data_IF_665715291515
#
_entry.id   IF_665715291515
#
_cell.length_a   1.000
_cell.length_b   1.000
_cell.length_c   1.000
_cell.angle_alpha   90.00
_cell.angle_beta   90.00
_cell.angle_gamma   90.00
#
_symmetry.space_group_name_H-M   'P 1'
#
loop_
_entity.id
_entity.type
_entity.pdbx_description
1 polymer ?
#
# COMPACT_ATOMS: atom_id res chain seq x y z
N UNK A 1 9.56 -15.06 -48.88
CA UNK A 1 10.44 -14.77 -48.53
C UNK A 1 11.67 -15.68 -48.72
N UNK A 2 12.92 -14.61 -48.68
CA UNK A 2 13.98 -14.99 -48.82
C UNK A 2 14.64 -15.90 -47.26
N UNK A 3 15.26 -16.43 -47.22
CA UNK A 3 15.59 -17.71 -46.04
C UNK A 3 16.83 -16.52 -45.49
N UNK A 4 17.63 -16.10 -45.75
CA UNK A 4 18.11 -14.72 -45.23
C UNK A 4 17.02 -13.80 -44.15
N UNK A 5 16.31 -13.30 -45.45
CA UNK A 5 15.07 -12.25 -44.40
C UNK A 5 14.93 -12.80 -43.13
N UNK A 6 14.53 -14.28 -43.21
CA UNK A 6 13.62 -14.72 -42.20
C UNK A 6 14.58 -15.05 -40.80
N UNK A 7 15.74 -15.49 -41.38
CA UNK A 7 17.04 -15.12 -39.97
C UNK A 7 17.49 -13.97 -39.98
N UNK A 8 17.36 -12.64 -40.74
CA UNK A 8 17.67 -11.35 -40.04
C UNK A 8 16.60 -10.86 -39.10
N UNK A 9 15.30 -11.49 -39.51
CA UNK A 9 14.01 -11.02 -39.09
C UNK A 9 14.09 -11.81 -37.22
N UNK A 10 14.34 -12.95 -36.92
CA UNK A 10 14.82 -13.87 -36.35
C UNK A 10 15.90 -13.26 -35.10
N UNK A 11 16.86 -13.04 -35.65
CA UNK A 11 17.86 -12.44 -35.28
C UNK A 11 17.48 -10.84 -34.75
N UNK A 12 16.96 -10.37 -35.16
CA UNK A 12 16.89 -8.87 -34.84
C UNK A 12 15.55 -8.94 -33.89
N UNK A 13 14.37 -9.73 -33.84
CA UNK A 13 13.62 -9.62 -33.12
C UNK A 13 13.96 -10.91 -31.76
N UNK A 14 14.71 -11.53 -31.66
CA UNK A 14 15.70 -12.14 -30.06
C UNK A 14 16.56 -10.86 -29.65
N UNK A 15 16.95 -10.30 -30.63
CA UNK A 15 17.45 -9.20 -29.92
C UNK A 15 17.23 -8.03 -29.24
N UNK A 16 15.32 -7.68 -29.72
CA UNK A 16 14.67 -6.85 -29.14
C UNK A 16 14.15 -7.19 -28.00
N UNK A 17 14.06 -8.55 -28.01
CA UNK A 17 13.51 -9.11 -26.84
C UNK A 17 14.09 -9.23 -25.77
N UNK A 18 15.72 -9.49 -25.75
CA UNK A 18 16.34 -9.60 -24.80
C UNK A 18 16.34 -8.03 -24.21
N UNK A 19 16.76 -7.40 -25.23
CA UNK A 19 17.04 -5.72 -24.97
C UNK A 19 15.85 -5.60 -23.94
N UNK A 20 14.48 -5.81 -24.07
CA UNK A 20 12.91 -5.65 -22.98
C UNK A 20 13.35 -5.69 -22.03
N UNK A 21 13.99 -7.21 -22.25
CA UNK A 21 14.25 -8.24 -20.71
C UNK A 21 15.27 -7.65 -19.91
N UNK A 22 16.40 -7.16 -20.56
CA UNK A 22 17.31 -6.11 -19.86
C UNK A 22 16.66 -5.11 -18.76
N UNK A 23 15.62 -4.05 -19.57
CA UNK A 23 15.09 -2.96 -19.22
C UNK A 23 13.69 -3.21 -18.05
N UNK A 24 13.18 -4.32 -18.54
CA UNK A 24 12.27 -5.07 -17.54
C UNK A 24 13.00 -5.04 -15.95
N UNK A 25 13.81 -5.86 -16.26
CA UNK A 25 14.52 -5.91 -14.75
C UNK A 25 15.41 -4.82 -13.82
N UNK A 26 15.82 -4.20 -15.09
CA UNK A 26 16.59 -2.55 -14.38
C UNK A 26 15.63 -1.86 -13.97
N UNK A 27 13.87 -1.51 -14.52
CA UNK A 27 12.82 -1.01 -13.99
C UNK A 27 12.21 -1.84 -12.78
N UNK A 28 12.49 -3.52 -12.74
CA UNK A 28 12.04 -4.27 -11.45
C UNK A 28 12.75 -3.77 -10.24
N UNK A 29 14.28 -3.23 -10.49
CA UNK A 29 15.44 -3.61 -9.23
C UNK A 29 15.16 -1.41 -8.70
N UNK A 30 15.14 -1.06 -9.51
CA UNK A 30 14.74 0.80 -9.38
C UNK A 30 13.40 0.45 -8.61
N UNK A 31 12.14 -0.25 -9.13
CA UNK A 31 10.82 -0.53 -7.84
C UNK A 31 11.12 -0.68 -6.64
N UNK A 32 11.76 -1.65 -6.69
CA UNK A 32 12.50 -2.80 -5.71
C UNK A 32 13.27 -1.92 -4.93
N UNK A 33 13.95 -0.91 -4.79
CA UNK A 33 14.92 -0.03 -4.15
C UNK A 33 14.09 1.17 -3.84
N UNK A 34 13.03 1.91 -4.58
CA UNK A 34 12.13 2.75 -3.94
C UNK A 34 11.60 2.45 -3.58
N UNK A 35 10.93 0.86 -3.57
CA UNK A 35 10.24 0.42 -2.16
C UNK A 35 10.75 0.34 -0.72
N UNK A 36 11.80 0.09 -1.16
CA UNK A 36 12.38 0.02 0.29
C UNK A 36 12.93 1.03 0.69
N UNK A 37 12.73 2.43 0.49
CA UNK A 37 13.19 3.87 0.83
C UNK A 37 11.92 4.18 1.20
N UNK A 38 10.75 3.81 0.98
CA UNK A 38 9.50 3.86 1.48
C UNK A 38 9.48 3.46 2.37
N UNK A 39 9.69 1.98 2.78
CA UNK A 39 9.82 1.36 3.96
C UNK A 39 10.64 2.13 4.90
N UNK A 40 11.30 2.26 4.67
CA UNK A 40 13.02 3.26 5.66
C UNK A 40 12.14 4.39 6.03
N UNK A 41 11.40 5.26 5.13
CA UNK A 41 10.84 6.11 5.67
C UNK A 41 9.48 6.50 6.57
N UNK A 42 8.65 4.92 6.30
CA UNK A 42 7.91 4.48 7.29
C UNK A 42 7.90 3.98 8.51
N UNK A 43 8.90 3.12 8.85
CA UNK A 43 10.06 2.82 9.90
C UNK A 43 10.66 4.06 10.24
N UNK A 44 10.12 5.38 10.49
CA UNK A 44 10.51 6.89 10.75
C UNK A 44 9.92 7.26 11.39
N UNK A 45 8.21 7.19 11.04
CA UNK A 45 6.88 7.43 11.44
C UNK A 45 6.29 6.95 12.38
N UNK A 46 5.62 7.84 13.44
CA UNK A 46 5.37 7.46 14.42
C UNK A 46 4.00 7.64 15.16
N UNK A 47 2.98 7.86 14.08
CA UNK A 47 1.77 8.35 14.02
C UNK A 47 1.79 8.60 12.13
N UNK A 48 -0.22 8.34 12.18
CA UNK A 48 -1.00 8.22 10.99
C UNK A 48 -0.37 9.65 10.43
N UNK A 49 -0.39 10.75 10.63
CA UNK A 49 0.09 11.83 9.79
C UNK A 49 1.16 12.20 9.74
N UNK A 50 2.37 11.45 10.32
CA UNK A 50 3.97 11.18 10.22
C UNK A 50 3.93 10.55 9.04
N UNK A 51 3.28 9.63 9.12
CA UNK A 51 3.26 8.18 7.69
C UNK A 51 2.69 8.74 6.24
N UNK A 52 1.53 9.98 6.17
CA UNK A 52 1.22 10.62 5.33
C UNK A 52 2.29 11.35 4.89
N UNK A 53 2.54 12.31 5.89
CA UNK A 53 4.21 13.16 5.48
C UNK A 53 5.44 12.43 4.48
N UNK A 54 5.43 11.56 5.02
CA UNK A 54 6.49 10.54 4.86
C UNK A 54 6.59 10.02 3.37
N UNK A 55 5.12 9.51 3.46
CA UNK A 55 3.84 8.73 1.70
C UNK A 55 4.69 10.10 1.11
N UNK A 56 3.83 11.30 1.23
CA UNK A 56 3.52 12.06 0.06
C UNK A 56 5.32 12.97 -0.51
N UNK A 57 6.28 13.06 1.00
CA UNK A 57 7.74 13.63 0.24
C UNK A 57 8.12 12.36 -0.30
N UNK A 58 8.01 11.08 -0.09
CA UNK A 58 8.26 10.17 -1.20
C UNK A 58 8.04 10.04 -2.45
N UNK A 59 6.98 10.25 -2.81
CA UNK A 59 5.85 9.97 -3.88
C UNK A 59 6.21 10.91 -4.41
N UNK A 60 6.68 12.49 -4.12
CA UNK A 60 6.77 14.06 -4.80
C UNK A 60 8.19 13.82 -5.88
N UNK A 61 9.33 12.82 -4.54
CA UNK A 61 10.62 12.37 -5.13
C UNK A 61 10.50 11.21 -6.23
N UNK A 62 9.52 10.24 -6.35
CA UNK A 62 10.07 8.92 -6.81
C UNK A 62 8.56 8.75 -7.97
N UNK A 63 7.33 9.80 -7.51
CA UNK A 63 6.24 9.44 -8.02
C UNK A 63 6.24 9.16 -9.88
N UNK A 64 6.84 10.34 -9.95
CA UNK A 64 7.24 10.92 -11.42
C UNK A 64 7.55 9.74 -12.25
N UNK A 65 8.83 8.96 -11.53
CA UNK A 65 10.00 7.85 -12.17
C UNK A 65 9.18 6.46 -11.92
N UNK A 66 8.57 6.56 -11.32
CA UNK A 66 7.23 4.91 -11.01
C UNK A 66 6.26 5.50 -12.43
N UNK A 67 6.10 6.37 -12.74
CA UNK A 67 4.89 6.21 -13.47
C UNK A 67 3.89 6.14 -12.71
N UNK A 68 3.64 6.46 -11.92
CA UNK A 68 1.76 6.46 -11.30
C UNK A 68 0.94 7.32 -12.35
N UNK A 69 -0.31 6.71 -12.65
CA UNK A 69 -1.24 7.42 -13.28
C UNK A 69 -1.96 8.36 -11.91
N UNK A 70 -1.93 8.05 -10.70
CA UNK A 70 -2.29 8.29 -9.60
C UNK A 70 -2.41 9.48 -8.34
N UNK A 71 -2.58 10.63 -8.22
CA UNK A 71 -1.83 11.40 -7.17
C UNK A 71 -1.55 10.48 -6.04
N UNK A 72 -0.85 11.24 -5.23
CA UNK A 72 -0.61 10.97 -3.68
C UNK A 72 -1.78 10.72 -2.89
N UNK A 73 -2.51 12.14 -2.84
CA UNK A 73 -3.96 11.42 -2.03
C UNK A 73 -4.55 10.72 -3.08
N UNK A 74 -4.55 10.25 -4.13
CA UNK A 74 -5.88 9.42 -4.74
C UNK A 74 -5.43 7.47 -3.86
N UNK A 75 -3.83 7.51 -4.07
CA UNK A 75 -3.08 6.12 -3.56
C UNK A 75 -3.21 6.19 -2.09
N UNK A 76 -3.39 7.07 -1.25
CA UNK A 76 -3.49 6.81 0.31
C UNK A 76 -4.51 6.35 0.43
N UNK A 77 -5.82 7.55 -0.30
CA UNK A 77 -7.11 7.15 0.33
C UNK A 77 -7.81 5.54 -0.03
N UNK A 78 -6.77 4.96 -1.40
CA UNK A 78 -6.98 3.73 -2.01
C UNK A 78 -6.90 2.88 -0.79
N UNK A 79 -5.34 3.17 -0.44
CA UNK A 79 -4.22 1.69 0.56
C UNK A 79 -5.54 1.90 1.82
N UNK A 80 -5.98 2.84 2.06
CA UNK A 80 -6.47 2.87 3.58
C UNK A 80 -8.38 2.19 3.67
N UNK A 81 -8.69 1.81 2.39
CA UNK A 81 -9.96 1.29 1.97
C UNK A 81 -10.90 2.50 1.49
N UNK A 82 -10.62 3.81 1.10
CA UNK A 82 -11.41 4.76 0.39
C UNK A 82 -12.23 3.43 -0.42
N UNK A 83 -13.64 3.07 -1.20
CA UNK A 83 -14.61 2.84 -1.66
C UNK A 83 -14.17 2.92 -2.71
N UNK A 84 -13.22 2.40 -3.62
CA UNK A 84 -12.38 2.55 -4.77
C UNK A 84 -11.76 1.55 -5.08
N UNK A 85 -11.79 -0.19 -5.25
CA UNK A 85 -11.34 -0.78 -5.83
C UNK A 85 -10.65 -0.29 -6.99
N UNK A 86 -9.74 -0.54 -7.42
CA UNK A 86 -9.12 -1.00 -8.82
C UNK A 86 -9.69 -1.96 -10.07
N UNK A 87 -10.61 -2.32 -9.76
CA UNK A 87 -11.14 -3.35 -10.03
C UNK A 87 -12.48 -3.23 -10.99
N UNK A 88 -13.03 -2.01 -10.67
CA UNK A 88 -14.10 -1.48 -11.44
C UNK A 88 -14.25 -0.17 -12.07
N UNK A 89 -13.17 -0.06 -13.27
CA UNK A 89 -13.34 0.60 -14.04
C UNK A 89 -14.08 -0.58 -15.57
N UNK A 90 -15.57 -0.68 -15.01
CA UNK A 90 -16.85 -1.07 -15.98
C UNK A 90 -17.54 0.46 -16.32
N UNK A 91 -17.53 0.95 -17.02
CA UNK A 91 -18.45 1.77 -18.01
C UNK A 91 -19.31 1.61 -17.78
N UNK A 92 -20.50 1.77 -17.31
CA UNK A 92 -21.92 2.04 -17.41
C UNK A 92 -22.58 2.73 -16.48
N UNK A 93 -23.42 3.96 -16.74
CA UNK A 93 -24.58 4.03 -15.96
C UNK A 93 -25.39 4.23 -14.34
N UNK A 94 -24.93 5.94 -14.09
CA UNK A 94 -26.62 6.14 -13.58
C UNK A 94 -26.93 6.00 -11.67
N UNK A 95 -26.79 7.07 -10.88
CA UNK A 95 -27.80 6.30 -9.79
C UNK A 95 -27.24 6.04 -8.78
N UNK A 96 -26.89 6.47 -7.32
CA UNK A 96 -27.60 6.63 -6.30
C UNK A 96 -26.90 6.77 -5.40
N UNK A 97 -26.94 7.57 -4.57
CA UNK A 97 -27.01 8.79 -3.06
C UNK A 97 -27.03 7.14 -2.02
N UNK A 98 -26.18 6.85 -1.83
CA UNK A 98 -25.79 5.93 -0.31
C UNK A 98 -25.52 6.91 0.84
N UNK A 99 -26.32 7.66 1.75
CA UNK A 99 -26.51 7.76 3.30
C UNK A 99 -25.34 7.53 3.93
N UNK A 100 -24.56 8.24 4.41
CA UNK A 100 -23.65 9.06 5.79
C UNK A 100 -23.86 8.09 6.27
N UNK A 101 -23.42 6.95 7.11
CA UNK A 101 -23.45 6.48 8.60
C UNK A 101 -22.94 7.28 9.64
N UNK A 102 -23.88 7.88 10.34
CA UNK A 102 -22.73 8.54 11.45
C UNK A 102 -22.99 7.47 12.65
N UNK A 103 -21.45 7.04 12.66
CA UNK A 103 -20.52 6.26 13.49
C UNK A 103 -20.84 7.57 15.21
N UNK A 104 -21.84 7.21 15.80
CA UNK A 104 -21.76 7.88 17.27
C UNK A 104 -20.83 7.58 17.90
N UNK A 105 -20.25 8.24 18.70
CA UNK A 105 -19.34 7.87 20.03
C UNK A 105 -19.76 7.34 21.53
N UNK A 106 -19.78 6.64 21.91
CA UNK A 106 -20.39 5.71 23.65
C UNK A 106 -18.92 5.66 24.09
N UNK A 107 -18.40 6.41 24.86
CA UNK A 107 -17.59 6.94 25.45
C UNK A 107 -18.87 6.08 27.01
N UNK A 108 -18.32 5.11 27.64
CA UNK A 108 -18.54 4.64 28.76
C UNK A 108 -17.23 4.52 29.99
N UNK A 109 -17.04 5.49 30.52
CA UNK A 109 -16.51 5.44 31.77
C UNK A 109 -17.53 4.88 32.66
N UNK A 110 -16.98 3.48 33.63
CA UNK A 110 -18.23 3.24 35.13
C UNK A 110 -16.88 2.48 35.61
N UNK A 111 -16.21 3.65 36.34
CA UNK A 111 -15.77 3.47 37.77
C UNK A 111 -16.78 2.78 39.26
N UNK A 112 -16.40 1.45 39.25
CA UNK A 112 -17.21 0.82 40.51
C UNK A 112 -16.13 -0.18 41.58
N UNK A 113 -15.32 0.85 42.54
CA UNK A 113 -14.50 0.14 43.71
C UNK A 113 -14.97 -1.55 43.95
N UNK A 114 -14.51 -2.17 44.57
CA UNK A 114 -14.98 -3.70 45.03
C UNK A 114 -13.74 -3.65 45.72
N UNK A 115 -13.84 -3.81 47.31
CA UNK A 115 -13.25 -3.86 48.12
C UNK A 115 -12.11 -5.14 48.50
N UNK A 116 -11.12 -4.88 49.37
CA UNK A 116 -10.05 -5.93 50.02
C UNK A 116 -10.73 -6.81 50.46
N UNK A 117 -10.31 -8.08 50.29
CA UNK A 117 -10.07 -9.17 50.86
C UNK A 117 -9.19 -9.84 51.20
N UNK A 118 -8.10 -9.56 52.50
CA UNK A 118 -7.22 -10.18 52.83
C UNK A 118 -7.72 -11.48 53.84
N UNK A 119 -7.92 -13.13 53.22
CA UNK A 119 -7.63 -13.74 54.09
C UNK A 119 -6.02 -14.97 54.05
N UNK A 120 -5.14 -14.37 55.21
CA UNK A 120 -4.41 -15.45 55.73
C UNK A 120 -5.03 -16.56 56.37
N UNK A 121 -4.70 -18.18 55.70
CA UNK A 121 -4.92 -18.87 56.58
C UNK A 121 -3.54 -19.92 56.32
N UNK A 122 -2.84 -19.82 57.67
CA UNK A 122 -1.86 -20.62 57.88
C UNK A 122 -2.48 -22.46 57.34
N UNK A 123 -0.94 -22.96 57.53
CA UNK A 123 -1.12 -24.65 57.93
C UNK A 123 -0.84 -25.66 57.00
N UNK A 124 0.02 -26.35 56.99
CA UNK A 124 0.57 -27.49 57.24
C UNK A 124 0.69 -28.32 56.12
N UNK A 125 2.42 -28.34 55.85
CA UNK A 125 2.85 -29.72 56.23
C UNK A 125 3.19 -30.79 55.02
N UNK A 126 3.59 -31.47 54.11
CA UNK A 126 4.64 -32.23 54.96
C UNK A 126 5.41 -32.36 53.48
#
# INVERSE_FOLDING_TARGET
MSVEFEKAKSDVLGHIESLLEEIEQEIALSHQEKYALLEDAFGSASDVDELRVAFEQWFMEHGDDIGFDHDADEIWDHALGGEHSYASIDDDDDDEIFEKVETEEEEEDDDEDVEEDVFDDEDTEE
#
